data_IF_800039700317
#
_entry.id   IF_800039700317
#
_cell.length_a   1.000
_cell.length_b   1.000
_cell.length_c   1.000
_cell.angle_alpha   90.00
_cell.angle_beta   90.00
_cell.angle_gamma   90.00
#
_symmetry.space_group_name_H-M   'P 1'
#
loop_
_entity.id
_entity.type
_entity.pdbx_description
1 polymer ?
#
# COMPACT_ATOMS: atom_id res chain seq x y z
N UNK A 1 -17.79 -14.89 0.15
CA UNK A 1 -17.98 -13.82 0.89
C UNK A 1 -17.48 -13.33 2.01
N UNK A 2 -16.30 -11.97 1.60
CA UNK A 2 -15.55 -12.11 2.70
C UNK A 2 -15.73 -9.82 2.68
N UNK A 3 -14.90 -9.30 3.95
CA UNK A 3 -14.67 -7.64 3.45
C UNK A 3 -13.05 -7.89 3.88
N UNK A 4 -12.42 -6.95 2.35
CA UNK A 4 -11.42 -6.83 2.05
C UNK A 4 -11.14 -5.17 2.69
N UNK A 5 -10.87 -5.15 3.63
CA UNK A 5 -9.77 -3.88 4.05
C UNK A 5 -8.57 -3.36 3.09
N UNK A 6 -9.38 -2.15 2.67
CA UNK A 6 -8.01 -1.47 1.24
C UNK A 6 -7.33 -0.57 1.48
N UNK A 7 -6.14 -0.59 2.07
CA UNK A 7 -5.30 0.47 2.31
C UNK A 7 -4.51 0.64 1.34
N UNK A 8 -4.79 1.79 0.55
CA UNK A 8 -3.83 1.93 -1.30
C UNK A 8 -2.93 2.95 -1.05
N UNK A 9 -2.54 2.82 0.40
CA UNK A 9 -1.87 4.15 0.44
C UNK A 9 -0.15 3.97 1.57
N UNK A 10 -1.13 2.66 2.03
CA UNK A 10 0.39 1.94 3.48
C UNK A 10 -0.46 2.83 4.58
N UNK A 11 -1.11 3.56 4.89
CA UNK A 11 -1.62 4.92 5.92
C UNK A 11 -1.55 3.85 6.94
N UNK A 12 -2.58 2.36 7.12
CA UNK A 12 -2.50 1.80 8.32
C UNK A 12 -1.61 1.27 9.29
N UNK A 13 -1.31 2.03 10.45
CA UNK A 13 -0.16 1.68 11.28
C UNK A 13 -0.23 0.50 12.11
N UNK A 14 0.52 -0.14 12.43
CA UNK A 14 0.70 -1.35 12.98
C UNK A 14 -0.54 -1.80 14.27
N UNK A 15 -0.22 -0.70 14.89
CA UNK A 15 -1.53 -1.19 16.25
C UNK A 15 -2.87 -0.55 15.83
N UNK A 16 -3.37 -0.05 15.11
CA UNK A 16 -4.32 0.45 14.23
C UNK A 16 -4.82 -0.57 13.31
N UNK A 17 -4.21 -1.27 12.75
CA UNK A 17 -4.72 -2.37 12.74
C UNK A 17 -4.52 -3.32 13.86
N UNK A 18 -4.15 -3.87 14.77
CA UNK A 18 -4.49 -4.50 15.74
C UNK A 18 -6.08 -4.23 16.32
N UNK A 19 -6.00 -3.33 16.62
CA UNK A 19 -6.98 -2.64 17.01
C UNK A 19 -8.91 -2.78 16.02
N UNK A 20 -8.13 -2.13 14.65
CA UNK A 20 -9.34 -2.62 13.55
C UNK A 20 -9.65 -3.85 13.53
N UNK A 21 -8.64 -5.08 13.15
CA UNK A 21 -8.73 -6.27 12.70
C UNK A 21 -9.49 -6.88 14.28
N UNK A 22 -8.88 -6.48 15.21
CA UNK A 22 -10.04 -7.22 16.65
C UNK A 22 -11.31 -6.68 16.76
N UNK A 23 -11.89 -5.33 16.45
CA UNK A 23 -12.78 -4.94 16.44
C UNK A 23 -13.57 -5.46 15.65
N UNK A 24 -13.25 -5.84 13.97
CA UNK A 24 -14.18 -6.73 12.93
C UNK A 24 -14.54 -8.16 13.56
N UNK A 25 -13.23 -8.68 13.89
CA UNK A 25 -13.82 -9.90 14.70
C UNK A 25 -14.32 -9.92 15.63
N UNK A 26 -14.73 -9.32 16.42
CA UNK A 26 -15.74 -9.68 17.45
C UNK A 26 -17.45 -9.29 16.95
N UNK A 27 -17.02 -8.41 15.83
CA UNK A 27 -18.87 -8.09 15.34
C UNK A 27 -18.96 -8.64 14.11
N UNK A 28 -18.09 -8.99 13.53
CA UNK A 28 -18.32 -9.97 12.20
C UNK A 28 -18.06 -11.35 11.93
N UNK A 29 -18.61 -12.18 11.33
CA UNK A 29 -18.62 -13.79 11.16
C UNK A 29 -17.60 -14.52 9.85
N UNK A 30 -17.74 -12.92 9.26
CA UNK A 30 -17.32 -13.46 7.65
C UNK A 30 -15.92 -13.36 7.38
N UNK A 31 -14.86 -13.88 6.32
CA UNK A 31 -13.51 -14.02 6.52
C UNK A 31 -12.92 -12.33 6.16
N UNK A 32 -12.35 -11.60 6.86
CA UNK A 32 -11.68 -10.36 6.44
C UNK A 32 -9.81 -10.62 6.13
N UNK A 33 -10.00 -9.77 4.85
CA UNK A 33 -8.48 -9.96 4.27
C UNK A 33 -8.26 -8.30 3.95
N UNK A 34 -6.95 -8.69 4.31
CA UNK A 34 -6.39 -7.18 4.13
C UNK A 34 -5.29 -6.97 3.20
N UNK A 35 -5.73 -5.77 2.84
CA UNK A 35 -4.37 -5.42 1.37
C UNK A 35 -4.32 -4.45 1.57
N UNK A 36 -2.27 -3.73 2.14
CA UNK A 36 -1.89 -2.80 2.13
C UNK A 36 -1.01 -2.51 1.37
N UNK A 37 -0.91 -1.50 0.64
CA UNK A 37 0.67 -0.95 -0.01
C UNK A 37 1.80 -0.78 0.70
N UNK A 38 3.00 -0.78 0.13
CA UNK A 38 4.17 -0.75 1.23
C UNK A 38 4.64 0.93 1.15
N UNK A 39 3.54 1.68 0.17
CA UNK A 39 4.35 2.99 0.24
C UNK A 39 4.89 4.06 1.44
N UNK A 40 4.41 3.79 2.30
CA UNK A 40 5.04 4.64 3.51
C UNK A 40 6.12 3.64 4.00
N UNK A 41 5.88 2.55 3.78
CA UNK A 41 7.53 1.57 4.44
C UNK A 41 6.50 0.62 5.62
N UNK A 42 5.27 0.98 6.29
CA UNK A 42 4.92 0.27 7.10
C UNK A 42 4.31 -1.23 7.32
N UNK A 43 4.07 -1.41 5.73
CA UNK A 43 2.56 -2.47 5.56
C UNK A 43 3.57 -4.23 6.01
N UNK A 44 4.81 -4.25 6.31
CA UNK A 44 5.05 -5.26 6.45
C UNK A 44 4.89 -5.84 7.99
N UNK A 45 4.88 -4.71 8.79
CA UNK A 45 4.89 -4.55 10.40
C UNK A 45 3.14 -4.78 10.81
N UNK A 46 2.43 -3.87 9.79
CA UNK A 46 1.26 -3.37 9.29
C UNK A 46 0.79 -5.15 9.57
N UNK A 47 1.02 -5.64 8.65
CA UNK A 47 0.43 -7.52 8.50
C UNK A 47 0.35 -8.70 9.67
N UNK A 48 2.11 -8.11 10.16
CA UNK A 48 2.32 -8.72 11.53
C UNK A 48 1.14 -8.62 12.58
N UNK A 49 0.73 -7.00 12.76
CA UNK A 49 0.00 -7.13 13.68
C UNK A 49 -1.36 -7.42 13.59
N UNK A 50 -1.51 -7.31 11.76
CA UNK A 50 -3.23 -7.96 11.55
C UNK A 50 -3.18 -9.06 11.45
N UNK A 51 -2.28 -9.87 10.91
CA UNK A 51 -2.07 -11.65 11.96
C UNK A 51 -2.19 -11.97 13.30
N UNK A 52 -1.49 -10.85 14.02
CA UNK A 52 -1.91 -11.61 15.87
C UNK A 52 -3.00 -11.05 15.76
N UNK A 53 -3.71 -10.13 15.45
CA UNK A 53 -5.20 -9.60 15.94
C UNK A 53 -6.11 -10.60 15.12
N UNK A 54 -6.11 -11.92 13.95
CA UNK A 54 -6.50 -12.47 13.73
C UNK A 54 -7.17 -12.55 12.29
N UNK A 55 -6.52 -11.47 11.40
CA UNK A 55 -6.85 -11.24 10.20
C UNK A 55 -6.85 -12.62 9.38
N UNK A 56 -7.52 -12.92 8.00
CA UNK A 56 -7.81 -14.37 7.66
C UNK A 56 -7.33 -14.46 6.47
N UNK A 57 -6.61 -13.25 5.32
CA UNK A 57 -5.65 -13.24 4.77
C UNK A 57 -4.98 -12.32 4.54
N UNK A 58 -4.29 -12.06 4.07
CA UNK A 58 -3.26 -10.77 3.37
C UNK A 58 -2.91 -10.73 1.99
N UNK A 59 -2.95 -9.53 1.35
CA UNK A 59 -2.21 -9.80 0.09
C UNK A 59 -1.18 -9.01 -0.10
N UNK A 60 -0.03 -10.30 -1.01
CA UNK A 60 1.24 -10.26 -0.68
C UNK A 60 1.78 -9.87 -2.30
N UNK A 61 3.10 -9.81 -2.64
CA UNK A 61 3.53 -9.66 -3.97
C UNK A 61 4.88 -10.48 -3.81
N UNK A 62 5.06 -11.31 -5.37
CA UNK A 62 6.30 -11.96 -5.17
C UNK A 62 7.62 -11.10 -5.47
N UNK A 63 8.49 -11.39 -4.64
CA UNK A 63 9.45 -10.31 -4.72
C UNK A 63 10.15 -9.46 -5.08
N UNK A 64 10.43 -9.94 -7.25
CA UNK A 64 10.57 -9.26 -7.59
C UNK A 64 9.98 -7.58 -8.31
N UNK A 65 8.21 -7.98 -7.60
CA UNK A 65 7.84 -6.50 -7.55
C UNK A 65 6.69 -6.39 -6.62
N UNK A 66 7.46 -6.51 -5.21
CA UNK A 66 7.26 -6.27 -3.84
C UNK A 66 7.50 -4.88 -3.68
N UNK A 67 7.13 -4.31 -2.48
CA UNK A 67 7.42 -3.24 -2.06
C UNK A 67 7.21 -1.54 -2.67
N UNK A 68 7.96 -1.07 -1.92
CA UNK A 68 7.35 0.69 -2.59
C UNK A 68 5.83 1.06 -3.20
N UNK A 69 5.45 0.46 -4.35
CA UNK A 69 4.19 1.00 -4.04
C UNK A 69 3.57 -0.07 -4.35
N UNK A 70 3.83 -1.35 -4.64
CA UNK A 70 3.13 -2.37 -4.02
C UNK A 70 2.83 -3.06 -2.83
N UNK A 71 3.16 -4.51 -2.86
CA UNK A 71 2.76 -5.34 -1.21
C UNK A 71 3.85 -5.19 -0.80
N UNK A 72 3.90 -6.23 0.44
CA UNK A 72 5.01 -7.08 1.29
C UNK A 72 5.12 -7.90 0.23
N UNK A 73 6.83 -8.73 -0.10
CA UNK A 73 7.33 -9.64 -0.79
C UNK A 73 6.53 -10.94 0.23
N UNK A 74 6.15 -11.83 -0.38
CA UNK A 74 5.28 -13.43 -0.06
C UNK A 74 6.48 -14.21 0.57
N UNK A 75 7.40 -14.22 -0.38
CA UNK A 75 8.23 -15.11 0.31
C UNK A 75 9.01 -14.51 1.94
N UNK A 76 8.73 -13.33 2.29
CA UNK A 76 8.84 -12.74 3.24
C UNK A 76 8.13 -13.03 4.43
N UNK A 77 6.89 -13.20 3.96
CA UNK A 77 6.13 -13.41 4.99
C UNK A 77 5.49 -14.63 5.23
N UNK A 78 5.83 -15.46 4.68
CA UNK A 78 5.96 -17.16 4.69
C UNK A 78 7.08 -17.70 5.53
N UNK A 79 8.64 -16.97 5.39
CA UNK A 79 9.16 -16.83 6.45
C UNK A 79 9.15 -16.80 7.63
N UNK A 80 8.52 -14.94 7.69
CA UNK A 80 8.00 -14.68 8.83
C UNK A 80 6.82 -15.63 9.87
N UNK A 81 6.58 -16.07 9.53
CA UNK A 81 5.36 -16.99 10.28
C UNK A 81 5.27 -17.90 10.28
N UNK A 82 6.43 -19.16 9.87
CA UNK A 82 7.70 -20.24 9.53
C UNK A 82 7.57 -20.49 11.39
N UNK A 83 6.91 -22.31 11.33
CA UNK A 83 6.82 -22.56 12.84
C UNK A 83 6.41 -21.73 13.52
N UNK A 84 4.95 -21.07 13.51
CA UNK A 84 4.33 -19.94 14.53
C UNK A 84 3.15 -20.71 14.08
N UNK A 85 1.80 -20.51 14.70
CA UNK A 85 0.62 -20.67 14.72
C UNK A 85 -0.19 -20.10 13.30
N UNK A 86 0.59 -19.09 12.46
CA UNK A 86 0.34 -18.68 11.35
C UNK A 86 1.51 -19.19 10.41
N UNK A 87 1.62 -20.29 10.35
CA UNK A 87 2.63 -21.23 9.08
C UNK A 87 1.95 -21.05 8.13
N UNK A 88 1.88 -20.64 6.83
CA UNK A 88 0.91 -21.41 5.55
C UNK A 88 1.20 -22.57 4.81
N UNK A 89 2.42 -23.53 5.40
CA UNK A 89 3.34 -24.06 4.86
C UNK A 89 3.49 -24.22 3.28
N UNK A 90 3.87 -22.73 2.76
CA UNK A 90 4.37 -22.94 1.47
C UNK A 90 5.68 -23.31 1.33
N UNK A 91 5.97 -23.67 -0.11
CA UNK A 91 7.23 -24.68 0.01
C UNK A 91 8.34 -22.97 -0.64
N UNK A 92 9.14 -22.31 0.20
CA UNK A 92 9.81 -21.36 0.07
C UNK A 92 10.85 -22.08 -0.67
N UNK A 93 11.28 -22.79 -1.44
CA UNK A 93 11.93 -23.32 -2.81
C UNK A 93 11.39 -22.89 -4.26
N UNK A 94 9.95 -23.51 -4.22
CA UNK A 94 8.86 -23.07 -5.00
C UNK A 94 9.28 -21.42 -5.43
N UNK A 95 9.05 -20.99 -4.32
CA UNK A 95 8.54 -19.51 -4.34
C UNK A 95 9.62 -18.95 -4.74
N UNK A 96 11.01 -19.20 -4.20
CA UNK A 96 11.95 -18.30 -5.09
C UNK A 96 12.35 -18.91 -6.33
N UNK A 97 11.78 -20.34 -6.79
CA UNK A 97 12.11 -20.66 -8.31
C UNK A 97 11.20 -19.52 -9.11
N UNK A 98 9.80 -19.29 -8.47
CA UNK A 98 8.93 -18.44 -9.39
C UNK A 98 9.47 -16.95 -9.20
N UNK A 99 10.08 -16.28 -7.99
CA UNK A 99 11.04 -15.15 -7.82
C UNK A 99 11.73 -15.14 -9.15
N UNK A 100 12.72 -16.15 -9.17
CA UNK A 100 13.60 -16.34 -10.27
C UNK A 100 13.30 -16.32 -11.89
N UNK A 101 11.86 -16.93 -12.09
CA UNK A 101 11.43 -16.75 -12.99
C UNK A 101 11.10 -15.39 -13.24
N UNK A 102 10.29 -14.66 -12.45
CA UNK A 102 9.96 -13.05 -12.49
C UNK A 102 11.32 -11.87 -12.62
N UNK A 103 12.38 -12.26 -12.32
CA UNK A 103 13.22 -11.25 -12.03
C UNK A 103 13.80 -10.68 -13.44
N UNK A 104 13.94 -11.27 -14.67
CA UNK A 104 14.09 -11.09 -15.80
C UNK A 104 13.22 -10.07 -16.71
N UNK A 105 11.93 -10.59 -16.35
CA UNK A 105 11.11 -9.76 -16.52
C UNK A 105 10.70 -8.37 -15.86
N UNK A 106 10.96 -8.08 -14.58
CA UNK A 106 11.29 -7.17 -14.11
C UNK A 106 12.43 -6.08 -14.18
N UNK A 107 13.47 -6.50 -14.70
CA UNK A 107 14.52 -6.05 -15.02
C UNK A 107 14.06 -5.30 -16.47
N UNK A 108 13.87 -5.95 -17.36
CA UNK A 108 13.43 -5.34 -18.86
C UNK A 108 11.95 -4.82 -18.79
N UNK A 109 11.25 -4.64 -17.47
CA UNK A 109 10.51 -3.52 -17.52
C UNK A 109 10.96 -2.08 -16.98
N UNK A 110 12.22 -2.40 -15.87
CA UNK A 110 12.95 -1.33 -15.79
C UNK A 110 13.84 -0.52 -16.60
N UNK A 111 14.24 -1.61 -17.54
CA UNK A 111 15.02 -0.75 -18.43
C UNK A 111 14.27 -0.19 -19.58
N UNK A 112 13.02 -1.16 -19.76
CA UNK A 112 12.03 -0.11 -20.72
C UNK A 112 11.16 1.27 -20.68
N UNK A 113 11.74 1.12 -19.13
CA UNK A 113 10.76 2.55 -18.23
C UNK A 113 9.57 2.40 -17.89
N UNK A 114 9.18 0.96 -18.17
CA UNK A 114 7.61 0.59 -17.92
C UNK A 114 7.38 0.31 -16.69
N UNK A 115 8.15 0.21 -15.36
CA UNK A 115 8.54 0.21 -14.74
C UNK A 115 9.22 1.47 -13.87
N UNK A 116 8.66 2.44 -13.21
CA UNK A 116 9.53 3.46 -12.65
C UNK A 116 10.22 3.22 -11.50
N UNK A 117 11.32 3.42 -11.44
CA UNK A 117 12.36 2.84 -10.56
C UNK A 117 12.10 3.72 -8.56
N UNK A 118 11.27 5.09 -9.19
CA UNK A 118 10.41 6.30 -7.77
C UNK A 118 10.38 5.28 -7.22
N UNK A 119 8.88 4.12 -7.88
CA UNK A 119 8.27 3.47 -7.17
C UNK A 119 8.73 2.35 -6.86
N UNK A 120 10.04 1.92 -6.35
CA UNK A 120 10.58 0.88 -5.89
C UNK A 120 10.81 1.57 -4.13
N UNK A 121 10.68 2.55 -3.78
CA UNK A 121 11.08 3.17 -3.18
C UNK A 121 10.05 3.48 -1.89
N UNK A 122 10.49 3.51 -0.54
CA UNK A 122 9.51 4.06 0.31
C UNK A 122 9.75 5.65 0.39
N UNK A 123 8.08 6.05 1.10
CA UNK A 123 8.24 7.75 1.29
C UNK A 123 7.16 7.89 2.10
N UNK A 124 7.94 8.26 3.32
CA UNK A 124 7.08 8.07 4.21
C UNK A 124 6.54 9.70 3.93
N UNK A 125 6.84 10.59 3.50
CA UNK A 125 5.69 11.40 3.10
C UNK A 125 4.43 11.18 3.37
N UNK A 126 4.17 9.85 2.61
CA UNK A 126 2.93 9.16 2.44
C UNK A 126 2.25 9.35 3.51
N UNK A 127 2.62 8.97 4.96
CA UNK A 127 1.82 9.61 6.02
C UNK A 127 1.69 10.53 6.52
N UNK A 128 2.38 12.12 6.34
CA UNK A 128 1.86 13.16 6.45
C UNK A 128 1.64 14.14 5.48
N UNK A 129 1.24 13.53 4.73
CA UNK A 129 0.60 14.44 3.54
C UNK A 129 -0.75 12.99 3.65
N UNK A 130 -1.15 11.64 4.20
CA UNK A 130 -1.97 10.50 3.53
C UNK A 130 -2.97 10.38 2.00
N UNK A 131 -1.58 10.67 0.97
CA UNK A 131 -2.09 10.70 -0.38
C UNK A 131 -1.35 9.17 -1.35
N UNK A 132 -2.20 8.38 -1.52
CA UNK A 132 -2.72 7.45 -2.31
C UNK A 132 -1.35 7.38 -3.42
N UNK A 133 -0.44 6.55 -3.91
CA UNK A 133 0.43 6.72 -5.07
C UNK A 133 0.04 6.60 -5.90
N UNK A 134 -1.43 6.34 -6.45
CA UNK A 134 -1.95 6.72 -7.76
C UNK A 134 -2.62 8.27 -8.09
N UNK A 135 -3.06 8.79 -6.38
CA UNK A 135 -2.98 10.17 -6.66
C UNK A 135 -1.40 11.05 -6.66
N UNK A 136 -0.56 10.56 -6.21
CA UNK A 136 0.62 11.33 -6.57
C UNK A 136 1.27 11.46 -7.95
N UNK A 137 0.91 10.42 -8.55
CA UNK A 137 0.82 9.80 -10.24
C UNK A 137 0.12 11.07 -10.83
N UNK A 138 -1.02 11.35 -10.82
CA UNK A 138 -2.22 11.68 -11.18
C UNK A 138 -1.87 13.38 -11.10
N UNK A 139 -1.45 13.79 -9.82
CA UNK A 139 -1.05 15.10 -9.46
C UNK A 139 0.30 15.47 -9.97
N UNK A 140 1.39 14.68 -10.21
CA UNK A 140 2.53 14.87 -10.91
C UNK A 140 2.14 15.16 -12.55
N UNK A 141 1.10 15.04 -13.07
CA UNK A 141 0.99 14.94 -14.36
C UNK A 141 0.02 16.35 -14.38
N UNK A 142 -0.89 16.35 -13.59
CA UNK A 142 -2.05 17.59 -13.71
C UNK A 142 -1.12 18.73 -13.56
N UNK A 143 -0.09 19.42 -12.37
CA UNK A 143 0.68 20.32 -12.23
C UNK A 143 1.94 20.40 -13.63
N UNK A 144 2.25 19.32 -14.21
CA UNK A 144 2.65 19.24 -15.15
C UNK A 144 2.24 19.77 -16.27
N UNK A 145 1.35 19.72 -16.77
CA UNK A 145 0.07 20.11 -17.83
C UNK A 145 -0.06 21.71 -17.35
N UNK A 146 -0.22 22.03 -16.20
CA UNK A 146 0.04 23.45 -15.54
C UNK A 146 1.10 24.01 -15.88
N UNK A 147 1.93 23.43 -15.76
CA UNK A 147 3.41 24.76 -15.99
C UNK A 147 3.90 24.47 -14.73
N UNK A 148 3.12 23.87 -13.37
CA UNK A 148 3.22 24.01 -12.04
C UNK A 148 4.00 23.18 -10.90
N UNK A 149 5.15 22.53 -11.60
CA UNK A 149 5.88 21.40 -11.25
C UNK A 149 6.72 21.75 -10.26
N UNK A 150 7.15 22.74 -9.92
CA UNK A 150 7.52 23.46 -8.68
C UNK A 150 6.97 23.52 -7.56
N UNK A 151 5.45 23.67 -7.87
CA UNK A 151 4.51 23.81 -6.40
C UNK A 151 3.91 22.71 -5.88
N UNK A 152 4.69 21.63 -6.49
CA UNK A 152 4.00 19.82 -6.07
C UNK A 152 3.99 19.83 -4.32
N UNK A 153 4.98 20.20 -3.58
CA UNK A 153 5.29 19.93 -1.95
C UNK A 153 4.24 21.05 -1.16
N UNK A 154 3.91 21.78 -2.16
CA UNK A 154 3.00 23.02 -1.49
C UNK A 154 1.62 22.59 -1.46
N UNK A 155 0.79 21.55 -2.61
CA UNK A 155 0.00 21.13 -2.66
C UNK A 155 -0.04 19.69 -2.22
N UNK A 156 0.83 19.15 -1.98
CA UNK A 156 1.09 17.82 -0.99
C UNK A 156 0.56 18.64 0.53
N UNK A 157 0.99 19.28 0.88
CA UNK A 157 0.77 19.97 2.28
C UNK A 157 -0.87 20.39 2.19
N UNK A 158 -1.39 21.03 1.41
CA UNK A 158 -2.62 21.50 1.32
C UNK A 158 -4.28 20.14 1.35
N UNK A 159 -3.34 19.05 1.25
CA UNK A 159 -4.19 17.84 0.40
C UNK A 159 -4.58 17.56 2.06
N UNK A 160 -4.59 17.78 3.04
CA UNK A 160 -5.28 16.92 4.26
C UNK A 160 -5.76 18.10 4.88
N UNK A 161 -5.66 19.20 4.91
CA UNK A 161 -6.77 20.34 4.94
C UNK A 161 -8.13 20.31 4.25
N UNK A 162 -7.42 20.06 2.90
CA UNK A 162 -8.63 19.90 1.74
C UNK A 162 -9.51 18.99 2.34
N UNK A 163 -8.71 17.90 2.96
CA UNK A 163 -9.02 16.83 3.06
C UNK A 163 -10.44 16.96 4.42
N UNK A 164 -9.50 17.50 5.43
CA UNK A 164 -10.70 17.86 6.62
C UNK A 164 -11.99 18.65 6.41
N UNK A 165 -12.09 19.76 5.50
CA UNK A 165 -12.49 20.53 5.10
C UNK A 165 -13.76 19.89 4.28
N UNK A 166 -13.40 18.64 3.41
CA UNK A 166 -14.35 18.27 2.48
C UNK A 166 -15.01 16.80 3.88
N UNK A 167 -14.51 16.70 4.89
CA UNK A 167 -15.51 15.78 5.95
C UNK A 167 -14.64 14.55 5.89
N UNK A 168 -13.48 14.42 6.11
CA UNK A 168 -12.09 13.51 5.97
C UNK A 168 -12.72 12.08 4.52
N UNK A 169 -13.27 12.67 3.50
CA UNK A 169 -13.68 11.46 2.50
C UNK A 169 -12.13 10.39 2.87
N UNK A 170 -12.75 9.42 2.34
CA UNK A 170 -11.89 7.67 2.17
C UNK A 170 -10.66 8.62 0.29
N UNK A 171 -9.95 8.21 0.89
CA UNK A 171 -8.87 8.56 -0.14
C UNK A 171 -8.68 7.19 -1.67
N UNK A 172 -10.10 6.87 -2.13
CA UNK A 172 -10.41 6.83 -3.30
C UNK A 172 -10.78 7.17 -4.41
N UNK A 173 -10.58 6.01 -5.54
CA UNK A 173 -11.39 6.84 -6.65
C UNK A 173 -13.06 6.94 -6.30
N UNK A 174 -14.08 8.09 -6.55
CA UNK A 174 -13.23 9.44 -7.29
C UNK A 174 -12.71 10.43 -6.37
N UNK A 175 -13.54 10.41 -4.80
CA UNK A 175 -13.16 11.09 -3.47
C UNK A 175 -11.29 11.49 -3.59
N UNK A 176 -10.62 11.06 -3.87
CA UNK A 176 -9.03 11.20 -4.20
C UNK A 176 -8.79 12.21 -5.15
N UNK A 177 -9.45 11.79 -6.14
CA UNK A 177 -9.40 12.76 -7.79
C UNK A 177 -9.84 14.66 -6.89
N UNK A 178 -10.88 14.18 -6.40
CA UNK A 178 -11.46 15.56 -6.01
C UNK A 178 -10.62 16.39 -5.28
N UNK A 179 -9.86 15.62 -3.93
CA UNK A 179 -9.52 16.23 -3.01
C UNK A 179 -8.20 16.99 -3.23
N UNK A 180 -7.81 16.04 -4.05
CA UNK A 180 -6.03 16.19 -5.31
C UNK A 180 -6.26 17.78 -6.32
N UNK A 181 -7.34 17.55 -6.70
CA UNK A 181 -7.63 18.58 -7.98
C UNK A 181 -8.02 20.34 -6.61
N UNK A 182 -8.98 20.09 -5.57
CA UNK A 182 -9.02 20.81 -4.68
C UNK A 182 -7.89 21.41 -4.18
N UNK A 183 -7.27 20.85 -3.79
CA UNK A 183 -5.84 20.84 -2.95
C UNK A 183 -4.52 21.61 -4.33
N UNK A 184 -4.96 21.60 -5.33
CA UNK A 184 -4.25 22.13 -6.18
C UNK A 184 -4.52 23.60 -7.01
N UNK A 185 -6.03 23.92 -6.42
CA UNK A 185 -6.30 25.56 -6.62
C UNK A 185 -5.65 26.36 -5.37
#
# INVERSE_FOLDING_TARGET
NSICLKDMAGLLLPYEATELIGALKENVSIPIQLHTHYTSGVASMTYLKAVEAGVDVIDTAISPFALGTSQPATEVKVETFKGTPYDTGFDQNLLAEIADYFRPIRDEALESGLLNPKNLGVNIKTLLYQVPGGMLSNLTSQLKEQGAEDRYYEVLEEVPRVRKDLGEPTLVKPSSQSVGTQAGF
#
